data_IF_655230034267
#
_entry.id   IF_655230034267
#
_cell.length_a   1.000
_cell.length_b   1.000
_cell.length_c   1.000
_cell.angle_alpha   90.00
_cell.angle_beta   90.00
_cell.angle_gamma   90.00
#
_symmetry.space_group_name_H-M   'P 1'
#
loop_
_entity.id
_entity.type
_entity.pdbx_description
1 polymer ?
#
# COMPACT_ATOMS: atom_id res chain seq x y z
N UNK A 1 22.47 20.29 -1.99
CA UNK A 1 21.54 19.45 -3.23
C UNK A 1 20.39 19.05 -2.49
N UNK A 2 19.38 19.21 -2.78
CA UNK A 2 18.20 18.33 -2.35
C UNK A 2 17.34 17.13 -2.87
N UNK A 3 16.94 16.16 -2.81
CA UNK A 3 16.76 15.17 -3.42
C UNK A 3 14.82 14.72 -3.10
N UNK A 4 14.00 14.64 -4.32
CA UNK A 4 12.75 14.69 -3.88
C UNK A 4 12.30 13.46 -4.90
N UNK A 5 11.50 12.60 -4.05
CA UNK A 5 10.72 11.57 -4.87
C UNK A 5 9.40 11.76 -4.05
N UNK A 6 8.39 12.05 -5.54
CA UNK A 6 7.77 11.84 -5.33
C UNK A 6 6.66 10.82 -6.36
N UNK A 7 5.58 10.07 -5.25
CA UNK A 7 5.03 8.95 -6.03
C UNK A 7 4.00 9.33 -6.08
N UNK A 8 3.23 9.35 -7.46
CA UNK A 8 1.63 9.47 -7.55
C UNK A 8 1.29 8.18 -7.60
N UNK A 9 0.77 7.31 -6.98
CA UNK A 9 0.30 5.96 -6.87
C UNK A 9 -1.21 5.79 -8.00
N UNK A 10 -0.64 4.97 -8.92
CA UNK A 10 -1.51 4.51 -9.96
C UNK A 10 -1.75 5.55 -10.61
N UNK A 11 -1.24 6.27 -10.70
CA UNK A 11 -1.98 7.48 -11.98
C UNK A 11 -1.89 7.09 -13.59
N UNK A 12 -0.88 6.47 -13.67
CA UNK A 12 -0.41 5.42 -14.99
C UNK A 12 -2.00 4.73 -15.26
N UNK A 13 -1.84 4.74 -16.58
CA UNK A 13 -3.16 3.50 -17.17
C UNK A 13 -2.33 3.57 -18.86
N UNK A 14 -3.63 2.84 -19.33
CA UNK A 14 -4.01 2.04 -20.74
C UNK A 14 -4.77 3.20 -21.40
N UNK A 15 -4.90 3.42 -22.94
CA UNK A 15 -5.54 4.07 -23.46
C UNK A 15 -6.80 3.95 -23.12
N UNK A 16 -7.96 5.08 -22.49
CA UNK A 16 -9.52 5.10 -21.91
C UNK A 16 -9.97 5.48 -23.25
N UNK A 17 -11.28 4.65 -23.67
CA UNK A 17 -12.47 5.28 -24.47
C UNK A 17 -12.84 6.50 -24.58
N UNK A 18 -13.48 6.44 -22.76
CA UNK A 18 -14.08 7.64 -22.90
C UNK A 18 -13.24 8.79 -22.63
N UNK A 19 -11.78 9.05 -22.70
CA UNK A 19 -10.69 9.87 -22.94
C UNK A 19 -10.65 10.00 -24.42
N UNK A 20 -11.21 9.76 -25.73
CA UNK A 20 -11.14 9.40 -27.02
C UNK A 20 -10.03 8.98 -27.14
N UNK A 21 -9.77 7.58 -26.23
CA UNK A 21 -8.16 6.61 -26.49
C UNK A 21 -6.83 7.55 -26.53
N UNK A 22 -7.27 8.88 -25.80
CA UNK A 22 -5.61 9.08 -24.45
C UNK A 22 -5.89 8.04 -23.26
N UNK A 23 -4.46 8.37 -22.37
CA UNK A 23 -4.48 8.11 -21.28
C UNK A 23 -4.81 8.76 -20.05
N UNK A 24 -5.34 9.14 -18.67
CA UNK A 24 -5.41 9.66 -17.59
C UNK A 24 -4.24 11.13 -17.49
N UNK A 25 -2.61 10.30 -18.02
CA UNK A 25 -1.40 11.45 -18.28
C UNK A 25 -2.00 12.50 -19.34
N UNK A 26 -2.17 11.92 -20.59
CA UNK A 26 -2.56 12.35 -21.57
C UNK A 26 -3.51 13.39 -21.41
N UNK A 27 -4.07 13.48 -20.98
CA UNK A 27 -5.77 14.14 -20.57
C UNK A 27 -5.40 14.92 -19.62
N UNK A 28 -5.06 14.76 -18.35
CA UNK A 28 -5.30 15.44 -17.24
C UNK A 28 -3.97 16.54 -17.61
N UNK A 29 -5.09 17.82 -16.61
CA UNK A 29 -4.49 19.20 -17.28
C UNK A 29 -3.51 19.08 -15.83
N UNK A 30 -2.12 18.92 -16.24
CA UNK A 30 -0.57 19.23 -15.52
C UNK A 30 0.00 20.12 -16.22
N UNK A 31 -0.56 21.28 -16.25
CA UNK A 31 1.16 22.26 -17.47
C UNK A 31 2.27 22.02 -16.45
N UNK A 32 2.35 22.59 -15.24
CA UNK A 32 3.81 22.76 -14.33
C UNK A 32 4.73 21.20 -14.79
N UNK A 33 3.69 20.46 -14.28
CA UNK A 33 4.56 19.01 -14.64
C UNK A 33 4.81 18.44 -15.71
N UNK A 34 4.27 19.10 -16.84
CA UNK A 34 4.63 19.23 -18.57
C UNK A 34 5.66 19.63 -18.77
N UNK A 35 5.95 20.95 -18.11
CA UNK A 35 6.97 22.29 -18.16
C UNK A 35 8.50 21.75 -17.57
N UNK A 36 8.16 20.95 -16.62
CA UNK A 36 9.37 20.24 -15.95
C UNK A 36 9.85 18.55 -16.62
N UNK A 37 8.99 18.65 -16.55
CA UNK A 37 9.37 17.09 -17.91
C UNK A 37 10.38 17.68 -18.89
N UNK A 38 9.84 18.52 -19.97
CA UNK A 38 9.97 19.33 -20.89
C UNK A 38 11.50 19.65 -20.94
N UNK A 39 12.17 20.06 -19.62
CA UNK A 39 13.07 20.47 -19.02
C UNK A 39 14.02 19.17 -18.74
N UNK A 40 13.61 18.06 -18.12
CA UNK A 40 14.21 17.33 -17.17
C UNK A 40 14.44 16.08 -18.82
N UNK A 41 14.36 14.56 -17.87
CA UNK A 41 13.91 13.73 -18.67
C UNK A 41 12.55 12.94 -18.27
N UNK A 42 12.58 12.11 -19.39
CA UNK A 42 11.38 11.58 -19.06
C UNK A 42 11.52 10.37 -19.78
N UNK A 43 11.83 9.04 -19.10
CA UNK A 43 11.45 7.71 -19.41
C UNK A 43 10.25 6.71 -18.96
N UNK A 44 11.18 5.73 -19.23
CA UNK A 44 10.29 4.77 -18.23
C UNK A 44 10.86 3.42 -18.06
N UNK A 45 9.66 2.99 -16.58
CA UNK A 45 10.44 2.44 -15.46
C UNK A 45 9.45 0.97 -15.39
N UNK A 46 10.22 -0.21 -15.19
CA UNK A 46 9.77 -1.78 -14.80
C UNK A 46 9.85 -1.11 -13.03
N UNK A 47 9.05 -1.20 -12.51
CA UNK A 47 8.76 -1.26 -10.89
C UNK A 47 8.36 -2.36 -10.25
N UNK A 48 7.34 -2.66 -11.34
CA UNK A 48 6.80 -4.25 -10.77
C UNK A 48 7.74 -5.48 -10.91
N UNK A 49 8.80 -6.38 -10.45
CA UNK A 49 9.45 -7.91 -11.16
C UNK A 49 8.20 -8.29 -12.23
N UNK A 50 8.73 -8.89 -13.24
CA UNK A 50 7.87 -10.04 -13.96
C UNK A 50 7.89 -11.24 -12.87
N UNK A 51 6.43 -11.65 -12.51
CA UNK A 51 6.36 -12.75 -11.99
C UNK A 51 5.56 -12.50 -11.13
N UNK A 52 5.87 -11.56 -10.29
CA UNK A 52 5.38 -11.01 -9.20
C UNK A 52 3.70 -10.43 -9.03
N UNK A 53 3.12 -10.00 -7.99
CA UNK A 53 2.00 -9.84 -7.84
C UNK A 53 2.08 -7.61 -8.29
N UNK A 54 0.72 -7.44 -9.38
CA UNK A 54 1.30 -6.17 -9.22
C UNK A 54 0.49 -5.10 -7.96
N UNK A 55 1.16 -4.52 -7.80
CA UNK A 55 0.74 -3.87 -6.36
C UNK A 55 1.47 -3.06 -5.96
N UNK A 56 1.49 -1.88 -4.67
CA UNK A 56 2.10 -0.81 -4.23
C UNK A 56 3.10 -1.40 -3.74
N UNK A 57 3.17 -2.49 -2.49
CA UNK A 57 3.91 -3.28 -1.95
C UNK A 57 5.13 -3.82 -2.92
N UNK A 58 4.81 -4.54 -3.61
CA UNK A 58 6.32 -4.81 -4.76
C UNK A 58 7.00 -3.43 -5.31
N UNK A 59 5.92 -2.84 -5.98
CA UNK A 59 6.45 -1.23 -6.86
C UNK A 59 7.16 -0.43 -6.10
N UNK A 60 6.58 -0.13 -4.66
CA UNK A 60 7.70 0.80 -4.02
C UNK A 60 8.81 0.48 -3.25
N UNK A 61 8.90 -0.81 -2.81
CA UNK A 61 9.99 -1.76 -2.50
C UNK A 61 11.04 -1.65 -3.57
N UNK A 62 10.43 -1.62 -5.15
CA UNK A 62 11.54 -1.38 -5.59
C UNK A 62 12.01 -0.06 -5.93
N UNK A 63 11.51 1.29 -5.91
CA UNK A 63 11.65 2.38 -6.16
C UNK A 63 12.55 2.91 -4.90
N UNK A 64 12.18 2.08 -3.55
CA UNK A 64 13.25 2.70 -2.60
C UNK A 64 14.48 1.65 -2.34
N UNK A 65 14.52 0.92 -3.55
CA UNK A 65 16.11 0.12 -3.69
C UNK A 65 16.00 -1.44 -3.48
N UNK A 66 15.42 -1.58 -3.08
CA UNK A 66 14.80 -3.14 -2.96
C UNK A 66 14.35 -4.29 -3.36
N UNK A 67 15.07 -5.09 -3.69
CA UNK A 67 14.30 -5.94 -5.05
C UNK A 67 13.46 -6.78 -4.71
N UNK A 68 12.13 -6.84 -5.19
CA UNK A 68 11.51 -7.89 -4.80
C UNK A 68 11.41 -8.98 -4.77
N UNK A 69 12.19 -9.63 -6.15
CA UNK A 69 12.75 -10.90 -5.84
C UNK A 69 13.54 -11.38 -4.72
N UNK A 70 14.22 -10.71 -3.64
CA UNK A 70 15.17 -10.97 -3.07
C UNK A 70 14.39 -10.83 -1.56
N UNK A 71 13.36 -10.05 -1.63
CA UNK A 71 12.82 -9.65 -0.28
C UNK A 71 11.34 -9.41 0.02
N UNK A 72 10.90 -9.63 -0.63
CA UNK A 72 9.29 -9.89 -0.42
C UNK A 72 8.78 -11.12 -0.13
N UNK A 73 8.24 -11.17 0.87
CA UNK A 73 7.98 -12.28 1.71
C UNK A 73 5.82 -12.20 1.82
N UNK A 74 5.52 -11.46 1.80
CA UNK A 74 4.33 -10.98 1.86
C UNK A 74 4.22 -9.63 2.03
N UNK A 75 2.53 -9.07 1.92
CA UNK A 75 2.34 -7.81 2.90
C UNK A 75 2.41 -7.81 3.90
N UNK A 76 0.97 -8.83 4.76
CA UNK A 76 1.50 -8.29 6.38
C UNK A 76 2.55 -8.15 6.85
N UNK A 77 4.02 -8.65 7.02
CA UNK A 77 5.07 -8.02 7.54
C UNK A 77 5.65 -6.52 7.02
N UNK A 78 5.57 -5.82 5.93
CA UNK A 78 5.20 -4.77 5.97
C UNK A 78 4.11 -4.03 6.56
N UNK A 79 2.95 -4.54 6.78
CA UNK A 79 2.10 -3.81 7.41
C UNK A 79 2.59 -3.93 9.34
N UNK A 80 2.74 -4.52 9.17
CA UNK A 80 3.88 -4.81 11.05
C UNK A 80 4.72 -4.13 11.78
N UNK A 81 5.30 -3.55 10.41
CA UNK A 81 6.69 -3.06 10.61
C UNK A 81 6.29 -1.47 10.83
N UNK A 82 4.88 -1.08 9.95
CA UNK A 82 4.57 0.10 10.10
C UNK A 82 3.83 0.84 11.63
N UNK A 83 3.77 -0.58 12.26
CA UNK A 83 3.15 -0.72 13.58
C UNK A 83 3.92 -0.84 14.33
N UNK A 84 5.38 -0.75 14.30
CA UNK A 84 6.39 -0.92 15.04
C UNK A 84 6.64 -2.71 15.71
N UNK A 85 5.48 -3.42 15.51
CA UNK A 85 5.77 -5.15 15.59
C UNK A 85 7.05 -5.16 14.60
N UNK A 86 7.91 -6.15 15.90
CA UNK A 86 9.12 -6.75 15.29
C UNK A 86 8.60 -7.97 15.42
N UNK A 87 9.00 -8.37 13.86
CA UNK A 87 9.08 -9.71 13.47
C UNK A 87 10.34 -10.53 13.90
N UNK A 88 10.60 -11.74 14.71
CA UNK A 88 11.70 -12.64 14.76
C UNK A 88 11.95 -13.85 13.43
N UNK A 89 13.03 -13.85 13.19
CA UNK A 89 13.05 -15.17 12.23
C UNK A 89 12.14 -16.13 12.57
N UNK A 90 11.40 -16.63 11.48
CA UNK A 90 10.40 -17.47 11.16
C UNK A 90 8.82 -17.43 11.89
N UNK A 91 8.94 -16.35 12.05
CA UNK A 91 7.78 -15.68 12.60
C UNK A 91 7.18 -15.06 11.18
N UNK A 92 5.66 -15.42 11.18
CA UNK A 92 4.67 -14.95 9.94
C UNK A 92 3.62 -13.87 10.43
N UNK A 93 3.75 -12.99 9.98
CA UNK A 93 2.67 -12.33 9.90
C UNK A 93 1.19 -12.46 9.16
N UNK A 94 0.06 -12.38 9.56
CA UNK A 94 -1.31 -12.18 8.56
C UNK A 94 -1.97 -10.98 8.91
N UNK A 95 -2.44 -10.70 7.74
CA UNK A 95 -3.98 -9.31 8.13
C UNK A 95 -4.78 -10.69 8.53
N UNK A 96 -5.40 -10.14 9.81
CA UNK A 96 -6.21 -10.39 10.56
C UNK A 96 -7.88 -9.51 10.22
N UNK A 97 -8.79 -9.85 9.48
CA UNK A 97 -9.86 -9.23 9.24
C UNK A 97 -10.82 -9.95 10.12
N UNK A 98 -11.03 -8.37 10.72
CA UNK A 98 -12.79 -9.04 11.36
C UNK A 98 -13.98 -8.94 10.26
N UNK A 99 -14.39 -9.87 10.61
CA UNK A 99 -15.36 -10.70 9.29
C UNK A 99 -16.51 -10.89 9.18
N UNK A 100 -17.97 -11.03 8.94
CA UNK A 100 -19.84 -11.03 8.63
C UNK A 100 -19.28 -12.69 8.02
N UNK A 101 -19.68 -13.66 9.13
CA UNK A 101 -20.14 -15.07 7.93
C UNK A 101 -21.53 -15.01 8.53
N UNK A 102 -22.46 -15.70 7.05
CA UNK A 102 -23.67 -15.84 7.06
C UNK A 102 -23.79 -16.55 8.54
N UNK A 103 -25.24 -16.10 9.31
CA UNK A 103 -25.42 -16.74 10.43
C UNK A 103 -26.35 -17.90 10.46
N UNK A 104 -26.36 -18.97 11.38
CA UNK A 104 -27.44 -19.65 11.16
C UNK A 104 -26.34 -21.47 11.71
N UNK A 105 -27.49 -22.04 11.86
CA UNK A 105 -26.74 -23.66 12.01
C UNK A 105 -26.59 -24.50 10.93
N UNK A 106 -25.62 -24.28 10.77
CA UNK A 106 -24.59 -25.29 9.68
C UNK A 106 -23.37 -25.13 9.90
N UNK A 107 -22.79 -26.45 8.94
CA UNK A 107 -21.19 -26.51 9.30
C UNK A 107 -20.31 -25.08 8.80
N UNK A 108 -19.68 -24.88 9.70
CA UNK A 108 -18.91 -23.80 9.30
C UNK A 108 -18.25 -23.84 7.67
N UNK A 109 -17.65 -24.64 7.02
CA UNK A 109 -17.65 -24.36 5.55
C UNK A 109 -18.81 -24.37 4.38
N UNK A 110 -20.20 -24.12 4.73
CA UNK A 110 -21.15 -23.93 3.92
C UNK A 110 -21.23 -22.77 4.22
N UNK A 111 -21.33 -22.46 5.32
CA UNK A 111 -21.50 -20.68 5.84
C UNK A 111 -20.97 -19.88 4.09
N UNK A 112 -21.39 -18.93 4.58
CA UNK A 112 -20.76 -17.86 3.41
C UNK A 112 -20.62 -16.01 4.27
N UNK A 113 -19.36 -16.02 3.31
CA UNK A 113 -18.64 -14.04 4.05
C UNK A 113 -19.37 -13.21 3.32
N UNK A 114 -20.30 -12.46 4.25
CA UNK A 114 -20.75 -11.70 4.06
C UNK A 114 -20.62 -10.32 4.06
N UNK A 115 -19.55 -9.78 4.23
CA UNK A 115 -18.66 -8.66 5.01
C UNK A 115 -17.06 -8.62 5.32
N UNK A 116 -16.35 -8.74 4.09
CA UNK A 116 -14.33 -8.80 4.59
C UNK A 116 -14.47 -8.17 5.86
N UNK A 117 -15.51 -7.07 6.47
CA UNK A 117 -15.21 -5.56 7.10
C UNK A 117 -16.09 -5.65 8.45
N UNK A 118 -17.09 -6.63 8.33
CA UNK A 118 -18.04 -6.70 9.11
C UNK A 118 -18.27 -5.45 9.32
N UNK A 119 -19.22 -5.46 8.29
CA UNK A 119 -19.97 -3.26 7.56
C UNK A 119 -19.27 -2.36 7.81
N UNK A 120 -17.70 -2.47 7.74
CA UNK A 120 -17.19 -1.48 8.33
C UNK A 120 -16.93 -1.02 9.80
N UNK A 121 -17.01 -2.22 10.58
CA UNK A 121 -16.84 -2.04 12.23
C UNK A 121 -16.59 -0.93 12.66
N UNK A 122 -16.68 0.05 13.30
CA UNK A 122 -15.96 0.98 14.38
C UNK A 122 -14.23 0.39 14.48
N UNK A 123 -13.82 1.01 14.97
CA UNK A 123 -12.15 0.30 15.39
C UNK A 123 -12.60 0.11 16.97
N UNK A 124 -12.91 1.15 17.65
CA UNK A 124 -12.98 0.63 18.93
C UNK A 124 -13.40 -0.84 19.64
N UNK A 125 -15.09 -1.17 18.77
CA UNK A 125 -15.62 -2.19 18.87
C UNK A 125 -14.95 -3.52 18.06
N UNK A 126 -14.33 -3.02 17.53
CA UNK A 126 -13.50 -3.45 16.57
C UNK A 126 -12.29 -4.92 17.20
N UNK A 127 -11.55 -3.63 18.19
CA UNK A 127 -10.24 -4.31 19.34
C UNK A 127 -11.15 -4.42 20.31
N UNK A 128 -12.53 -4.59 20.78
CA UNK A 128 -13.04 -5.44 22.23
C UNK A 128 -12.88 -6.18 21.58
N UNK A 129 -13.75 -6.89 20.57
CA UNK A 129 -13.92 -8.16 20.43
C UNK A 129 -13.00 -8.64 20.13
N UNK A 130 -12.00 -8.23 19.20
CA UNK A 130 -10.81 -9.57 18.92
C UNK A 130 -9.65 -9.62 19.99
N UNK A 131 -9.88 -8.63 21.21
CA UNK A 131 -9.10 -9.04 22.30
C UNK A 131 -10.19 -9.98 22.87
N UNK A 132 -11.42 -9.54 23.11
CA UNK A 132 -12.18 -10.65 24.18
C UNK A 132 -11.62 -11.92 23.18
N UNK A 133 -12.05 -12.12 22.20
CA UNK A 133 -11.86 -13.85 21.61
C UNK A 133 -10.23 -13.99 22.00
N UNK A 134 -9.25 -13.81 21.96
CA UNK A 134 -7.89 -14.02 21.86
C UNK A 134 -7.65 -13.65 23.36
N UNK A 135 -8.76 -13.56 24.41
CA UNK A 135 -8.45 -13.63 25.79
C UNK A 135 -9.73 -14.92 26.25
N UNK A 136 -10.45 -15.06 25.22
CA UNK A 136 -11.50 -16.35 25.59
C UNK A 136 -10.80 -17.83 26.36
N UNK A 137 -11.04 -18.18 26.94
CA UNK A 137 -10.86 -19.33 28.23
C UNK A 137 -10.79 -20.52 26.85
N UNK A 138 -11.73 -20.82 25.85
CA UNK A 138 -11.58 -21.73 24.46
C UNK A 138 -10.79 -21.72 23.75
N UNK A 139 -11.05 -20.40 23.42
CA UNK A 139 -9.54 -19.74 21.74
C UNK A 139 -8.50 -19.65 22.46
N UNK A 140 -8.04 -19.12 23.60
CA UNK A 140 -6.73 -18.62 24.01
C UNK A 140 -5.62 -19.81 24.33
N UNK A 141 -6.18 -20.74 24.55
CA UNK A 141 -5.14 -22.71 24.24
C UNK A 141 -5.24 -22.54 23.10
N UNK A 142 -6.00 -22.49 21.90
CA UNK A 142 -5.61 -22.88 20.60
C UNK A 142 -4.63 -21.52 20.25
N UNK A 143 -4.96 -20.46 20.35
CA UNK A 143 -3.85 -19.51 19.86
C UNK A 143 -2.38 -19.82 20.66
N UNK A 144 -2.25 -19.75 21.47
CA UNK A 144 -1.12 -20.05 22.26
C UNK A 144 -0.56 -21.58 21.44
N UNK A 145 -1.15 -22.73 21.39
CA UNK A 145 -0.70 -23.64 20.99
C UNK A 145 -0.60 -23.84 19.61
N UNK A 146 -0.89 -22.72 18.98
CA UNK A 146 -0.66 -22.22 17.60
C UNK A 146 0.52 -21.19 17.37
N UNK A 147 0.84 -20.42 18.42
CA UNK A 147 2.08 -19.60 18.88
C UNK A 147 1.63 -18.28 18.12
N UNK A 148 0.43 -18.44 18.52
CA UNK A 148 -0.73 -17.04 17.59
C UNK A 148 -0.67 -15.59 18.82
N UNK A 149 -0.59 -14.67 18.28
CA UNK A 149 -0.72 -13.50 19.08
C UNK A 149 -1.49 -12.38 17.70
N UNK A 150 -2.46 -11.72 18.51
CA UNK A 150 -3.05 -10.46 17.41
C UNK A 150 -2.19 -9.17 18.19
N UNK A 151 -2.03 -8.21 17.15
CA UNK A 151 -1.92 -6.52 17.45
C UNK A 151 -2.80 -6.24 16.59
N UNK A 152 -3.56 -4.75 17.64
CA UNK A 152 -4.70 -4.21 17.44
C UNK A 152 -4.02 -3.45 16.02
N UNK A 153 -5.26 -3.09 15.03
CA UNK A 153 -4.72 -2.08 14.14
C UNK A 153 -5.49 -1.23 14.14
N UNK A 154 -6.09 -1.01 12.48
CA UNK A 154 -6.69 -0.05 12.03
C UNK A 154 -8.22 -0.50 11.77
N UNK A 155 -9.63 -0.13 12.50
CA UNK A 155 -11.04 -0.32 12.19
C UNK A 155 -10.83 -2.00 12.35
N UNK A 156 -11.27 -2.71 11.61
CA UNK A 156 -11.91 -4.84 11.15
C UNK A 156 -10.61 -5.05 10.69
N UNK A 157 -9.20 -4.32 11.03
CA UNK A 157 -7.78 -5.10 10.14
C UNK A 157 -7.09 -5.24 11.00
N UNK A 158 -6.23 -6.00 11.50
CA UNK A 158 -5.31 -6.08 13.34
C UNK A 158 -5.10 -7.06 12.25
N UNK A 159 -3.43 -7.42 12.74
CA UNK A 159 -2.44 -8.50 12.70
C UNK A 159 -1.93 -9.11 13.20
N UNK A 160 -2.31 -10.46 13.07
CA UNK A 160 -1.74 -11.62 13.50
C UNK A 160 -0.15 -11.80 13.23
N UNK A 161 0.23 -12.03 14.12
CA UNK A 161 1.63 -13.18 14.16
C UNK A 161 1.58 -14.66 15.19
N UNK A 162 2.37 -15.30 13.96
CA UNK A 162 2.61 -16.67 14.61
C UNK A 162 3.95 -17.00 14.40
N UNK A 163 4.55 -17.47 15.79
CA UNK A 163 5.66 -18.36 16.31
C UNK A 163 6.33 -19.02 15.23
N UNK A 164 7.28 -19.01 14.92
CA UNK A 164 7.77 -20.53 13.93
C UNK A 164 6.85 -21.51 13.07
N UNK A 165 6.12 -20.56 12.49
CA UNK A 165 5.32 -21.27 11.45
C UNK A 165 5.79 -21.44 9.80
N UNK A 166 5.83 -22.66 9.62
CA UNK A 166 5.77 -23.12 8.13
C UNK A 166 4.80 -22.81 6.97
N UNK A 167 4.65 -21.98 6.40
CA UNK A 167 3.86 -21.57 5.53
C UNK A 167 4.01 -21.92 4.06
N UNK A 168 5.01 -22.60 3.75
CA UNK A 168 5.66 -23.57 2.48
C UNK A 168 4.45 -23.76 1.73
N UNK A 169 4.04 -22.94 0.94
CA UNK A 169 3.23 -23.51 -0.34
C UNK A 169 1.32 -23.52 0.50
N UNK A 170 1.54 -22.53 1.46
CA UNK A 170 -0.01 -22.17 1.92
C UNK A 170 -0.72 -21.45 0.86
N UNK A 171 -1.93 -21.20 0.83
CA UNK A 171 -2.99 -20.79 0.19
C UNK A 171 -3.94 -19.72 0.62
N UNK A 172 -4.13 -18.50 0.56
CA UNK A 172 -5.03 -17.76 1.73
C UNK A 172 -5.33 -16.79 0.42
N UNK A 173 -7.08 -17.06 0.63
CA UNK A 173 -7.55 -15.77 -0.11
C UNK A 173 -8.03 -14.78 0.37
N UNK A 174 -8.07 -13.47 -0.17
CA UNK A 174 -8.65 -12.09 -0.09
C UNK A 174 -10.05 -11.93 0.44
N UNK A 175 -10.56 -11.89 1.22
CA UNK A 175 -11.67 -12.07 1.22
C UNK A 175 -12.48 -11.35 0.73
N UNK A 176 -12.46 -10.00 0.35
CA UNK A 176 -13.18 -8.79 -0.33
C UNK A 176 -13.51 -9.68 -1.55
N UNK A 177 -12.73 -10.28 -1.95
CA UNK A 177 -12.88 -10.98 -3.95
C UNK A 177 -13.72 -11.97 -3.71
N UNK A 178 -14.24 -12.67 -2.45
CA UNK A 178 -15.11 -13.67 -2.52
C UNK A 178 -16.94 -13.41 -1.56
N UNK A 179 -17.31 -12.03 -1.48
CA UNK A 179 -18.45 -12.05 -0.73
C UNK A 179 -19.30 -12.32 -1.41
N UNK A 180 -20.19 -13.05 -0.43
CA UNK A 180 -21.51 -14.01 -1.18
C UNK A 180 -21.08 -15.43 -1.68
N UNK A 181 -19.85 -15.62 -1.32
CA UNK A 181 -19.30 -17.04 -1.38
C UNK A 181 -19.80 -18.35 -0.31
N UNK A 182 -19.56 -19.16 -0.24
CA UNK A 182 -19.40 -20.46 0.42
C UNK A 182 -17.64 -20.46 1.11
N UNK A 183 -17.40 -20.47 2.30
CA UNK A 183 -15.96 -20.15 2.78
C UNK A 183 -15.38 -21.26 2.57
N UNK A 184 -16.05 -23.06 2.63
CA UNK A 184 -15.40 -24.11 2.16
C UNK A 184 -14.43 -23.82 0.77
N UNK A 185 -14.30 -23.59 0.22
CA UNK A 185 -13.95 -23.03 -1.35
C UNK A 185 -12.38 -22.38 -1.34
N UNK A 186 -12.49 -21.56 0.08
CA UNK A 186 -11.74 -20.62 -0.24
C UNK A 186 -11.15 -20.59 1.62
N UNK A 187 -10.99 -21.48 2.20
CA UNK A 187 -9.94 -21.89 3.49
C UNK A 187 -8.87 -21.80 3.25
N UNK A 188 -7.96 -21.90 3.99
CA UNK A 188 -6.53 -21.84 3.63
C UNK A 188 -6.39 -23.30 3.76
N UNK A 189 -5.54 -23.38 2.16
CA UNK A 189 -4.94 -24.93 2.08
C UNK A 189 -3.63 -24.38 2.03
N UNK A 190 -3.09 -25.54 1.40
CA UNK A 190 -1.51 -26.30 0.89
C UNK A 190 -0.82 -26.41 1.78
N UNK A 191 -0.85 -26.62 3.00
CA UNK A 191 0.23 -27.44 4.16
C UNK A 191 -0.49 -27.01 5.24
N UNK A 192 0.11 -28.26 6.04
CA UNK A 192 0.11 -28.37 7.72
C UNK A 192 -0.42 -27.17 8.21
N UNK A 193 0.12 -26.23 8.37
CA UNK A 193 -0.21 -24.39 9.11
C UNK A 193 -1.82 -24.02 8.45
N UNK A 194 -2.16 -24.39 7.39
CA UNK A 194 -3.61 -24.37 6.92
C UNK A 194 -4.44 -25.15 7.51
N UNK A 195 -4.44 -26.02 8.38
CA UNK A 195 -5.31 -26.84 9.18
C UNK A 195 -5.86 -25.62 10.54
N UNK A 196 -4.45 -25.30 11.42
CA UNK A 196 -4.31 -24.66 11.96
C UNK A 196 -5.26 -23.51 12.16
N UNK A 197 -5.05 -22.80 10.64
CA UNK A 197 -5.49 -21.31 10.65
C UNK A 197 -7.46 -21.95 10.71
N UNK A 198 -7.61 -23.12 9.69
CA UNK A 198 -8.70 -23.09 9.70
C UNK A 198 -9.25 -23.37 11.28
N UNK A 199 -9.13 -24.31 11.85
CA UNK A 199 -9.16 -24.60 13.49
C UNK A 199 -9.30 -23.33 14.16
N UNK A 200 -8.69 -22.10 13.89
CA UNK A 200 -8.52 -20.88 15.00
C UNK A 200 -10.01 -20.49 14.34
N UNK A 201 -10.08 -20.07 12.82
CA UNK A 201 -11.12 -19.61 12.05
C UNK A 201 -12.78 -20.19 12.87
N UNK A 202 -12.77 -21.15 12.71
CA UNK A 202 -13.69 -22.32 13.27
C UNK A 202 -14.11 -21.91 14.68
N UNK A 203 -13.11 -22.11 15.03
CA UNK A 203 -13.29 -21.69 16.65
C UNK A 203 -13.47 -20.30 17.16
N UNK A 204 -13.02 -18.84 16.10
CA UNK A 204 -13.12 -17.61 16.65
C UNK A 204 -14.81 -17.63 16.03
N UNK A 205 -15.61 -18.17 14.89
CA UNK A 205 -16.68 -18.09 14.38
C UNK A 205 -17.93 -18.58 15.72
N UNK A 206 -17.68 -19.70 16.29
CA UNK A 206 -18.15 -20.46 17.36
C UNK A 206 -17.93 -19.62 18.37
N UNK A 207 -17.44 -19.26 19.47
CA UNK A 207 -17.36 -18.26 20.19
C UNK A 207 -18.23 -16.53 19.55
N UNK A 208 -17.49 -15.87 18.52
CA UNK A 208 -18.39 -14.64 18.26
C UNK A 208 -19.35 -14.92 17.80
N UNK A 209 -20.49 -15.87 17.86
CA UNK A 209 -21.52 -16.01 17.24
C UNK A 209 -22.55 -15.59 18.34
N UNK A 210 -22.55 -15.95 19.59
CA UNK A 210 -22.92 -15.20 20.43
C UNK A 210 -22.34 -14.28 21.69
N UNK A 211 -21.16 -13.51 20.64
CA UNK A 211 -20.69 -12.32 21.57
C UNK A 211 -21.63 -11.37 22.27
N UNK A 212 -21.80 -10.50 23.52
CA UNK A 212 -22.41 -9.46 23.71
C UNK A 212 -22.73 -8.37 22.60
N UNK A 213 -21.20 -7.76 22.29
CA UNK A 213 -21.04 -6.86 21.81
C UNK A 213 -21.66 -7.30 19.78
N UNK A 214 -21.06 -8.52 19.35
CA UNK A 214 -22.32 -8.98 18.55
C UNK A 214 -23.72 -8.23 18.28
N UNK A 215 -24.22 -9.22 19.68
CA UNK A 215 -25.78 -8.50 20.12
C UNK A 215 -26.45 -7.69 19.98
N UNK A 216 -25.27 -6.64 20.51
CA UNK A 216 -25.58 -5.10 20.40
C UNK A 216 -26.08 -4.72 18.85
N UNK A 217 -24.30 -5.23 18.21
CA UNK A 217 -24.65 -4.58 16.80
C UNK A 217 -25.59 -5.00 16.19
N UNK A 218 -26.37 -6.43 16.09
CA UNK A 218 -27.63 -6.92 15.34
C UNK A 218 -28.39 -6.01 16.24
N UNK A 219 -28.58 -5.72 17.06
CA UNK A 219 -30.08 -5.02 17.74
C UNK A 219 -30.03 -3.65 17.24
N UNK A 220 -28.89 -2.85 16.97
CA UNK A 220 -28.47 -1.60 15.80
C UNK A 220 -29.07 -1.79 14.90
N UNK A 221 -29.29 -3.11 14.18
CA UNK A 221 -29.21 -3.25 12.28
C UNK A 221 -27.43 -3.17 11.97
N UNK A 222 -26.74 -3.29 12.53
CA UNK A 222 -25.53 -3.26 12.41
C UNK A 222 -24.92 -4.89 11.85
N UNK A 223 -23.71 -5.43 10.82
CA UNK A 223 -23.42 -6.86 10.56
C UNK A 223 -22.16 -6.89 12.05
N UNK A 224 -22.48 -8.10 12.51
CA UNK A 224 -21.97 -8.50 13.76
C UNK A 224 -20.21 -8.66 13.17
N UNK A 225 -19.10 -8.46 13.85
CA UNK A 225 -17.70 -9.09 13.51
C UNK A 225 -17.93 -10.56 13.98
N UNK A 226 -18.40 -11.86 13.94
CA UNK A 226 -18.74 -12.91 13.97
C UNK A 226 -17.62 -14.08 13.36
N UNK A 227 -16.48 -13.20 12.92
CA UNK A 227 -15.42 -14.32 12.64
C UNK A 227 -14.08 -13.07 12.60
N UNK A 228 -13.28 -14.06 12.62
CA UNK A 228 -11.82 -13.66 11.68
C UNK A 228 -11.20 -14.17 10.43
N UNK A 229 -10.50 -13.16 9.57
CA UNK A 229 -10.02 -13.98 8.44
C UNK A 229 -8.64 -13.92 8.20
N UNK A 230 -7.73 -15.11 8.24
CA UNK A 230 -6.39 -14.85 8.31
C UNK A 230 -6.63 -14.51 6.83
N UNK A 231 -5.26 -13.85 6.17
CA UNK A 231 -4.84 -13.72 4.91
C UNK A 231 -3.48 -12.91 4.30
N UNK A 232 -3.04 -12.62 3.30
CA UNK A 232 -1.88 -11.85 3.08
C UNK A 232 -0.40 -11.87 4.03
N UNK A 233 -0.90 -13.01 4.28
CA UNK A 233 0.87 -13.50 4.64
C UNK A 233 2.40 -13.32 4.49
N UNK A 234 3.03 -13.18 5.02
CA UNK A 234 4.45 -13.23 4.55
C UNK A 234 5.74 -13.54 5.63
N UNK A 235 6.63 -13.72 5.82
CA UNK A 235 7.38 -14.14 6.76
C UNK A 235 8.65 -13.16 6.96
N UNK A 236 9.21 -12.75 8.12
CA UNK A 236 10.14 -11.90 8.92
C UNK A 236 10.78 -11.24 7.60
N UNK A 237 11.09 -9.91 7.27
CA UNK A 237 11.63 -9.91 5.98
C UNK A 237 12.91 -8.39 6.99
N UNK A 238 14.36 -8.50 6.09
CA UNK A 238 14.95 -7.68 6.28
C UNK A 238 15.48 -6.51 5.17
N UNK A 239 15.09 -6.19 5.03
CA UNK A 239 15.78 -4.89 3.48
C UNK A 239 17.21 -4.60 4.46
N UNK A 240 17.47 -4.19 3.17
CA UNK A 240 19.09 -3.04 2.87
C UNK A 240 18.91 -1.38 3.33
N UNK A 241 19.84 -1.48 4.37
CA UNK A 241 19.50 -0.06 5.34
C UNK A 241 19.58 1.36 4.10
N UNK A 242 18.46 1.93 3.92
CA UNK A 242 19.02 3.07 2.64
C UNK A 242 19.83 3.83 3.60
N UNK A 243 20.40 4.51 4.15
CA UNK A 243 21.72 5.32 4.33
C UNK A 243 22.96 4.83 4.02
N UNK A 244 22.99 2.78 4.04
CA UNK A 244 24.37 2.38 4.29
C UNK A 244 24.23 1.80 2.35
N UNK A 245 23.29 2.31 1.84
CA UNK A 245 23.30 1.62 0.46
C UNK A 245 23.09 3.06 -0.89
N UNK A 246 22.66 4.38 -0.46
CA UNK A 246 22.33 5.05 -0.53
C UNK A 246 23.12 6.73 -0.24
N UNK A 247 23.85 6.43 0.96
CA UNK A 247 24.83 7.52 1.54
C UNK A 247 23.99 8.81 2.06
N UNK A 248 22.55 8.74 1.59
CA UNK A 248 21.50 9.83 1.90
C UNK A 248 20.34 8.81 3.08
N UNK A 249 20.24 9.96 4.13
CA UNK A 249 18.59 10.03 4.77
C UNK A 249 17.67 10.61 4.99
N UNK A 250 16.60 10.49 5.23
CA UNK A 250 15.51 11.24 5.03
C UNK A 250 13.97 10.57 5.22
N UNK A 251 12.84 10.92 5.13
CA UNK A 251 11.62 10.95 5.83
C UNK A 251 10.49 10.48 4.54
N UNK A 252 10.10 9.39 4.59
CA UNK A 252 8.69 9.05 4.24
C UNK A 252 7.50 9.90 4.19
N UNK A 253 6.86 10.67 3.49
CA UNK A 253 5.61 11.44 3.87
C UNK A 253 4.34 10.45 3.11
N UNK A 254 3.82 10.09 4.12
CA UNK A 254 2.73 8.88 3.25
C UNK A 254 1.17 9.13 4.64
N UNK A 255 0.16 8.53 3.60
CA UNK A 255 -0.90 8.29 5.06
C UNK A 255 -1.16 6.50 4.56
N UNK A 256 -0.18 5.98 3.83
CA UNK A 256 -0.68 4.48 3.58
C UNK A 256 0.61 3.47 4.51
N UNK A 257 0.15 2.94 5.29
CA UNK A 257 1.05 2.01 6.04
C UNK A 257 1.89 0.93 5.61
N UNK A 258 1.57 0.65 4.66
CA UNK A 258 2.90 0.27 3.83
C UNK A 258 3.79 0.61 3.62
N UNK A 259 4.16 2.65 3.10
CA UNK A 259 4.86 3.03 2.63
C UNK A 259 5.58 3.16 3.90
N UNK A 260 5.18 3.34 5.37
CA UNK A 260 5.65 3.81 6.54
C UNK A 260 6.12 2.28 6.70
N UNK A 261 6.00 0.87 6.06
CA UNK A 261 7.03 -0.14 6.73
C UNK A 261 8.01 -0.36 6.20
N UNK A 262 7.69 -0.25 4.72
CA UNK A 262 9.05 0.03 3.64
C UNK A 262 10.06 1.21 4.28
N UNK A 263 9.69 2.75 5.32
CA UNK A 263 10.37 3.42 5.59
C UNK A 263 11.32 2.61 6.91
N UNK A 264 10.61 2.00 7.46
CA UNK A 264 10.47 1.86 8.79
C UNK A 264 11.82 0.12 8.71
N UNK A 265 11.86 -0.76 7.98
CA UNK A 265 12.20 -1.74 7.23
C UNK A 265 13.75 -1.43 6.98
N UNK A 266 13.71 -0.37 5.83
CA UNK A 266 14.63 0.23 5.56
C UNK A 266 16.00 1.29 6.47
N UNK A 267 15.34 1.58 7.52
CA UNK A 267 16.12 2.44 8.67
C UNK A 267 15.37 4.12 8.14
N UNK A 268 14.43 4.11 6.86
CA UNK A 268 13.76 5.86 7.13
C UNK A 268 13.19 6.03 8.26
N UNK A 269 12.56 7.06 8.04
CA UNK A 269 11.71 7.88 8.88
C UNK A 269 10.07 7.97 8.32
N UNK A 270 9.24 8.42 8.88
CA UNK A 270 8.08 8.06 8.35
C UNK A 270 7.14 9.34 9.09
N UNK A 271 6.03 9.78 8.30
CA UNK A 271 5.51 10.83 8.79
C UNK A 271 3.87 10.70 8.07
N UNK A 272 2.89 10.77 9.12
CA UNK A 272 1.83 11.05 8.23
C UNK A 272 1.03 12.24 8.75
N UNK A 273 0.98 13.35 7.84
CA UNK A 273 0.59 14.57 8.04
C UNK A 273 -0.72 14.59 8.77
N UNK A 274 -1.27 15.46 9.33
CA UNK A 274 -2.60 16.00 9.66
C UNK A 274 -3.30 16.10 8.30
N UNK A 275 -4.29 15.55 7.99
CA UNK A 275 -5.29 15.40 6.86
C UNK A 275 -5.10 15.09 5.82
N UNK A 276 -3.86 13.72 6.10
CA UNK A 276 -3.49 13.13 5.22
C UNK A 276 -4.54 11.91 5.09
N UNK A 277 -4.81 10.67 3.78
CA UNK A 277 -5.48 10.07 3.32
C UNK A 277 -4.96 9.35 2.31
N UNK A 278 -5.32 8.38 2.12
CA UNK A 278 -5.17 7.47 0.89
C UNK A 278 -5.99 8.18 -0.23
N UNK A 279 -7.51 9.01 0.15
CA UNK A 279 -8.25 9.59 -0.57
C UNK A 279 -8.18 10.38 -1.31
N UNK A 280 -9.05 10.59 -2.53
CA UNK A 280 -8.81 11.96 -3.31
C UNK A 280 -8.81 13.50 -2.39
N UNK A 281 -9.76 13.77 -1.23
CA UNK A 281 -8.97 14.88 -0.45
C UNK A 281 -8.31 14.71 0.44
N UNK A 282 -6.89 13.83 0.14
CA UNK A 282 -5.98 14.03 1.58
C UNK A 282 -5.16 15.52 1.13
N UNK A 283 -4.90 16.13 2.50
CA UNK A 283 -4.36 17.14 2.73
C UNK A 283 -3.17 17.62 1.77
N UNK A 284 -2.85 17.93 0.28
CA UNK A 284 -1.96 17.76 0.04
C UNK A 284 -0.59 18.69 0.54
N UNK A 285 -1.14 19.87 0.87
CA UNK A 285 -0.35 21.10 1.51
C UNK A 285 0.68 20.12 2.64
N UNK A 286 -0.34 19.88 3.68
CA UNK A 286 0.23 19.42 4.60
C UNK A 286 1.31 18.66 4.23
N UNK A 287 0.95 17.53 3.36
CA UNK A 287 2.35 16.60 2.39
C UNK A 287 3.42 17.65 2.20
N UNK A 288 3.39 18.43 1.32
CA UNK A 288 4.00 19.37 0.96
C UNK A 288 5.01 20.35 1.99
N UNK A 289 4.03 20.97 3.26
CA UNK A 289 4.75 21.50 4.33
C UNK A 289 5.74 20.35 5.02
N UNK A 290 5.23 19.48 5.29
CA UNK A 290 6.11 18.16 5.93
C UNK A 290 7.55 17.90 5.55
N UNK A 291 7.30 17.84 3.76
CA UNK A 291 8.43 17.42 2.99
C UNK A 291 9.30 18.43 3.05
N UNK A 292 8.85 19.70 3.15
CA UNK A 292 9.93 21.21 3.02
C UNK A 292 10.45 21.35 4.40
N UNK A 293 9.75 20.89 5.30
CA UNK A 293 10.17 20.97 6.51
C UNK A 293 11.54 20.24 6.99
N UNK A 294 11.37 18.66 6.41
CA UNK A 294 12.56 17.24 6.39
C UNK A 294 13.28 18.08 5.82
N UNK A 295 13.02 19.12 4.52
CA UNK A 295 14.35 18.85 3.81
C UNK A 295 15.54 20.04 4.33
N UNK A 296 14.80 20.80 5.25
CA UNK A 296 15.70 21.67 6.71
C UNK A 296 17.13 20.35 6.89
N UNK A 297 16.42 19.31 7.48
CA UNK A 297 17.45 19.15 7.98
C UNK A 297 18.36 17.51 7.73
N UNK A 298 17.46 16.75 6.94
CA UNK A 298 18.23 16.22 5.74
C UNK A 298 18.27 16.78 4.12
N UNK A 299 18.72 16.11 3.50
CA UNK A 299 18.58 16.05 2.16
C UNK A 299 17.87 15.01 1.10
N UNK A 300 16.70 14.33 1.74
CA UNK A 300 16.04 13.65 0.95
C UNK A 300 14.46 13.45 1.19
N UNK A 301 13.55 13.77 0.72
CA UNK A 301 12.42 13.33 1.41
C UNK A 301 11.32 12.63 0.23
N UNK A 302 10.62 11.71 0.22
CA UNK A 302 9.50 11.12 -0.28
C UNK A 302 8.24 11.30 -0.06
N UNK A 303 7.59 11.59 -0.84
CA UNK A 303 5.95 12.24 -0.87
C UNK A 303 5.29 10.88 -1.61
N UNK A 304 4.20 10.42 -1.12
CA UNK A 304 3.49 9.40 -2.00
C UNK A 304 1.92 9.80 -1.50
N UNK A 305 0.95 9.95 -2.73
CA UNK A 305 -0.05 10.71 -3.04
C UNK A 305 -0.99 8.94 -3.50
N UNK A 306 -1.77 8.59 -2.58
CA UNK A 306 -2.59 7.44 -3.07
C UNK A 306 -3.94 7.63 -3.90
N UNK A 307 -4.28 8.88 -4.03
CA UNK A 307 -5.47 9.13 -4.34
C UNK A 307 -6.11 8.78 -5.43
N UNK A 308 -5.22 8.88 -6.78
CA UNK A 308 -5.14 8.57 -7.84
C UNK A 308 -5.60 7.02 -8.22
N UNK A 309 -4.82 6.48 -7.44
CA UNK A 309 -5.11 5.07 -7.16
C UNK A 309 -6.72 4.13 -6.46
N UNK A 310 -6.98 5.08 -5.72
CA UNK A 310 -8.13 4.80 -5.24
C UNK A 310 -9.35 5.27 -5.58
N UNK A 311 -9.24 6.58 -6.88
CA UNK A 311 -10.36 6.99 -7.80
C UNK A 311 -10.34 5.55 -8.36
N UNK A 312 -9.16 5.36 -8.90
CA UNK A 312 -9.19 4.44 -10.14
C UNK A 312 -10.20 2.70 -9.55
N UNK A 313 -9.75 2.25 -8.76
CA UNK A 313 -10.95 1.11 -7.93
C UNK A 313 -12.10 1.46 -7.28
N UNK A 314 -12.43 2.84 -6.77
CA UNK A 314 -14.02 3.01 -7.23
C UNK A 314 -14.20 3.34 -8.32
N UNK A 315 -13.68 3.31 -9.32
CA UNK A 315 -14.58 3.86 -10.82
C UNK A 315 -14.82 5.62 -10.80
N UNK A 316 -14.16 5.76 -10.49
CA UNK A 316 -14.03 7.90 -10.73
C UNK A 316 -13.14 7.82 -11.18
N UNK A 317 -13.49 8.07 -12.80
CA UNK A 317 -12.36 8.65 -13.62
C UNK A 317 -12.08 10.08 -13.66
N UNK A 318 -12.84 11.12 -13.56
CA UNK A 318 -12.69 12.22 -13.10
C UNK A 318 -12.20 12.39 -11.83
N UNK A 319 -12.85 12.09 -10.96
CA UNK A 319 -11.55 11.95 -9.44
C UNK A 319 -9.78 11.92 -9.68
N UNK A 320 -9.40 10.16 -10.40
CA UNK A 320 -8.58 10.18 -10.52
C UNK A 320 -7.52 11.34 -11.92
N UNK A 321 -8.36 11.99 -12.78
CA UNK A 321 -8.22 13.29 -13.57
C UNK A 321 -8.01 14.41 -12.71
N UNK A 322 -8.75 14.73 -11.80
CA UNK A 322 -8.44 16.07 -10.67
C UNK A 322 -7.08 15.83 -9.79
N UNK A 323 -7.26 14.05 -9.00
CA UNK A 323 -5.72 13.78 -8.64
C UNK A 323 -4.41 14.24 -8.72
N UNK A 324 -4.97 13.84 -10.37
CA UNK A 324 -3.36 13.88 -11.07
C UNK A 324 -3.22 15.85 -11.61
N UNK A 325 -3.97 16.35 -11.71
CA UNK A 325 -4.12 17.58 -11.66
C UNK A 325 -3.97 18.59 -10.33
N UNK A 326 -4.27 18.00 -9.33
CA UNK A 326 -3.84 18.33 -8.20
C UNK A 326 -2.57 17.75 -7.26
N UNK A 327 -1.88 16.99 -7.99
CA UNK A 327 -0.35 16.80 -7.86
C UNK A 327 0.40 18.33 -8.89
N UNK A 328 -0.10 18.38 -9.99
CA UNK A 328 0.65 19.29 -10.14
C UNK A 328 0.54 20.57 -9.49
N UNK A 329 -0.71 21.10 -9.50
CA UNK A 329 -0.98 22.35 -8.55
C UNK A 329 -0.72 22.74 -7.69
N UNK A 330 -1.20 22.08 -6.50
CA UNK A 330 -1.27 21.72 -5.13
C UNK A 330 0.00 21.22 -4.26
N UNK A 331 1.02 20.52 -5.52
CA UNK A 331 2.27 19.67 -4.69
C UNK A 331 3.48 20.03 -5.43
N UNK A 332 3.69 20.08 -6.56
CA UNK A 332 5.28 19.73 -7.29
C UNK A 332 4.91 21.57 -7.70
N UNK A 333 4.04 22.27 -8.15
CA UNK A 333 4.26 23.58 -8.47
C UNK A 333 4.15 24.31 -7.16
N UNK A 334 4.16 24.15 -6.15
CA UNK A 334 4.26 25.22 -4.86
C UNK A 334 5.78 24.28 -3.85
N UNK A 335 5.96 23.32 -4.28
CA UNK A 335 7.16 22.60 -4.32
C UNK A 335 7.99 23.39 -4.97
N UNK A 336 8.60 23.79 -6.30
CA UNK A 336 9.08 23.97 -6.88
C UNK A 336 9.75 25.49 -6.98
N UNK A 337 8.52 25.99 -6.54
CA UNK A 337 7.98 27.61 -6.13
C UNK A 337 9.48 28.02 -4.82
N UNK A 338 9.07 27.14 -3.68
CA UNK A 338 9.74 26.87 -2.35
C UNK A 338 10.93 26.55 -2.29
N UNK A 339 11.10 25.96 -3.39
CA UNK A 339 13.03 25.27 -3.40
C UNK A 339 13.68 26.44 -3.88
N UNK A 340 12.99 27.17 -4.95
CA UNK A 340 13.46 28.46 -5.64
C UNK A 340 13.47 29.98 -3.93
N UNK A 341 12.78 29.84 -3.74
CA UNK A 341 12.44 31.35 -2.69
C UNK A 341 13.80 30.91 -1.38
N UNK A 342 13.96 29.17 -1.16
CA UNK A 342 14.87 28.98 -0.56
C UNK A 342 16.28 29.15 -0.84
N UNK A 343 16.44 29.38 -2.42
CA UNK A 343 17.72 28.49 -3.36
C UNK A 343 18.45 27.38 -2.76
N UNK A 344 17.51 26.35 -2.45
CA UNK A 344 17.78 24.68 -2.42
C UNK A 344 18.06 24.51 -4.27
N UNK A 345 18.92 24.51 -5.00
CA UNK A 345 19.30 23.02 -5.98
C UNK A 345 18.25 21.77 -5.60
N UNK A 346 17.99 21.29 -6.22
CA UNK A 346 16.79 20.05 -6.15
C UNK A 346 17.14 19.12 -7.52
N UNK A 347 17.34 17.98 -7.41
CA UNK A 347 16.31 16.75 -8.10
C UNK A 347 15.12 16.44 -7.61
N UNK A 348 14.47 16.30 -8.13
CA UNK A 348 12.67 15.47 -8.31
C UNK A 348 12.60 14.44 -9.19
N UNK A 349 12.15 13.17 -8.48
CA UNK A 349 12.23 12.03 -9.15
C UNK A 349 10.52 12.00 -8.96
N UNK A 350 9.74 11.88 -10.47
CA UNK A 350 8.36 11.82 -10.21
C UNK A 350 7.83 10.62 -11.04
N UNK A 351 7.02 10.07 -10.51
CA UNK A 351 6.54 8.52 -11.39
C UNK A 351 5.17 7.81 -10.39
N UNK A 352 4.73 7.01 -11.26
CA UNK A 352 3.41 6.28 -10.86
C UNK A 352 4.46 5.17 -10.46
N UNK A 353 3.79 4.59 -9.32
CA UNK A 353 4.58 3.06 -9.32
C UNK A 353 4.15 1.97 -10.07
N UNK A 354 2.53 1.88 -10.20
CA UNK A 354 2.25 0.78 -10.97
C UNK A 354 1.31 1.37 -12.19
N UNK A 355 0.73 0.88 -13.18
CA UNK A 355 -0.75 1.66 -13.49
C UNK A 355 -1.52 0.52 -13.03
N UNK A 356 -2.61 1.24 -12.77
CA UNK A 356 -4.11 1.19 -12.18
C UNK A 356 -5.55 1.44 -13.06
N UNK A 357 -5.43 0.60 -13.33
CA UNK A 357 -6.50 0.20 -14.90
C UNK A 357 -7.75 0.73 -15.05
N UNK A 358 -8.52 1.92 -15.37
CA UNK A 358 -9.84 2.09 -15.36
C UNK A 358 -10.86 1.55 -15.86
N UNK A 359 -10.42 -0.06 -16.97
CA UNK A 359 -11.02 -0.51 -17.81
C UNK A 359 -11.19 -1.80 -16.30
N UNK A 360 -10.64 -2.51 -15.18
CA UNK A 360 -10.70 -3.76 -14.59
C UNK A 360 -10.65 -2.74 -13.12
N UNK A 361 -10.27 -1.59 -12.62
CA UNK A 361 -10.48 -1.56 -11.32
C UNK A 361 -9.07 -1.78 -10.69
N UNK A 362 -8.18 -2.81 -11.57
CA UNK A 362 -6.93 -3.34 -10.99
C UNK A 362 -5.44 -2.86 -11.39
N UNK A 363 -4.50 -3.59 -10.32
CA UNK A 363 -2.81 -2.99 -10.96
C UNK A 363 -2.86 -3.78 -12.20
N UNK A 364 -1.90 -2.86 -12.66
CA UNK A 364 -1.23 -3.77 -14.38
C UNK A 364 0.44 -3.33 -13.84
N UNK A 365 1.39 -4.55 -14.07
CA UNK A 365 2.68 -4.39 -13.91
C UNK A 365 3.55 -4.38 -14.85
N UNK A 366 3.24 -3.47 -15.82
CA UNK A 366 3.73 -2.93 -17.16
C UNK A 366 4.40 -1.90 -16.94
N UNK A 367 5.76 -1.48 -17.49
CA UNK A 367 6.15 -0.21 -17.25
C UNK A 367 5.57 0.87 -17.17
N UNK A 368 6.00 2.31 -16.41
CA UNK A 368 5.07 3.30 -16.34
C UNK A 368 6.10 4.65 -16.26
N UNK A 369 5.90 5.71 -16.54
CA UNK A 369 6.83 6.71 -17.56
C UNK A 369 7.31 7.28 -16.03
N UNK A 370 8.35 7.82 -15.61
CA UNK A 370 9.32 7.97 -14.80
C UNK A 370 9.59 9.88 -15.56
N UNK A 371 9.97 10.80 -14.85
CA UNK A 371 10.61 12.00 -14.84
C UNK A 371 11.61 12.75 -14.13
N UNK A 372 12.45 12.74 -14.65
CA UNK A 372 13.78 13.24 -13.63
C UNK A 372 13.85 15.04 -14.07
N UNK A 373 13.62 15.71 -12.76
CA UNK A 373 14.10 16.92 -13.22
C UNK A 373 15.37 17.28 -12.00
N UNK A 374 16.13 18.09 -12.72
CA UNK A 374 17.69 18.66 -11.76
C UNK A 374 17.17 20.43 -12.40
N UNK A 375 17.31 20.51 -10.96
CA UNK A 375 16.98 22.83 -11.14
C UNK A 375 18.15 23.14 -11.81
N UNK A 376 19.87 22.54 -11.90
CA UNK A 376 20.40 23.22 -12.36
C UNK A 376 21.03 22.85 -13.85
N UNK A 377 20.19 22.08 -14.19
CA UNK A 377 20.28 21.53 -15.65
C UNK A 377 19.13 21.87 -16.79
N UNK A 378 18.90 22.30 -17.87
CA UNK A 378 17.54 22.19 -18.54
C UNK A 378 18.58 21.68 -20.34
N UNK A 379 17.86 19.91 -20.14
CA UNK A 379 18.17 19.27 -20.92
C UNK A 379 17.20 19.32 -22.53
N UNK A 380 16.21 20.37 -22.36
CA UNK A 380 15.66 20.92 -23.72
C UNK A 380 14.90 19.61 -24.50
N UNK A 381 14.38 18.66 -23.60
CA UNK A 381 14.04 17.10 -23.75
C UNK A 381 12.61 17.49 -24.86
N UNK A 382 11.84 18.60 -24.85
CA UNK A 382 10.75 18.98 -25.03
C UNK A 382 9.95 17.96 -25.04
N UNK A 383 9.32 17.28 -24.25
CA UNK A 383 8.31 15.71 -23.91
C UNK A 383 7.71 16.00 -22.65
N UNK A 384 6.14 16.39 -23.27
CA UNK A 384 5.14 16.68 -21.76
C UNK A 384 5.36 14.43 -20.75
N UNK A 385 5.11 14.84 -19.91
CA UNK A 385 4.85 13.55 -18.84
C UNK A 385 4.23 12.70 -19.08
N UNK A 386 4.12 11.67 -20.13
CA UNK A 386 2.77 10.84 -20.22
C UNK A 386 3.60 9.45 -20.53
N UNK A 387 2.86 7.80 -20.99
CA UNK A 387 3.26 6.78 -21.37
C UNK A 387 3.99 7.29 -22.52
N UNK A 388 3.26 7.79 -23.49
CA UNK A 388 3.93 7.81 -24.66
C UNK A 388 5.37 8.33 -24.67
N UNK A 389 5.52 9.78 -24.24
CA UNK A 389 6.82 9.96 -24.03
C UNK A 389 7.67 8.95 -23.03
N UNK A 390 7.11 8.72 -22.17
CA UNK A 390 8.07 7.43 -21.02
C UNK A 390 8.86 6.74 -22.54
N UNK A 391 8.11 6.42 -23.49
CA UNK A 391 8.33 4.93 -24.15
C UNK A 391 9.62 5.61 -25.16
N UNK A 392 9.57 6.74 -25.36
CA UNK A 392 10.38 7.59 -26.47
C UNK A 392 11.94 7.65 -25.68
N UNK A 393 11.85 7.74 -24.32
CA UNK A 393 12.76 8.29 -23.54
C UNK A 393 13.70 6.74 -23.00
N UNK A 394 14.88 6.66 -21.81
CA UNK A 394 15.28 5.84 -21.65
C UNK A 394 14.50 4.66 -21.17
N UNK A 395 14.53 3.46 -20.79
CA UNK A 395 14.06 2.44 -20.56
C UNK A 395 14.93 2.04 -19.05
N UNK A 396 14.03 1.97 -18.05
CA UNK A 396 14.89 1.00 -16.69
C UNK A 396 14.18 0.25 -16.37
N UNK A 397 15.41 -0.71 -16.49
CA UNK A 397 14.61 -2.33 -16.60
C UNK A 397 14.29 -3.10 -15.24
N UNK A 398 14.71 -1.53 -14.39
CA UNK A 398 14.08 -2.39 -12.87
C UNK A 398 14.29 -1.15 -11.83
N UNK A 399 13.13 -1.00 -11.15
CA UNK A 399 13.00 0.23 -10.40
C UNK A 399 14.12 0.09 -9.58
N UNK A 400 14.46 -0.54 -9.06
CA UNK A 400 15.67 -0.59 -7.89
C UNK A 400 16.79 0.15 -8.16
N UNK A 401 17.09 0.53 -9.23
CA UNK A 401 17.74 1.30 -10.09
C UNK A 401 17.53 2.90 -10.06
N UNK A 402 16.14 2.92 -9.26
CA UNK A 402 15.62 4.83 -9.33
C UNK A 402 16.59 5.38 -8.26
N UNK A 403 16.87 4.99 -6.92
CA UNK A 403 17.84 5.45 -5.95
C UNK A 403 19.04 6.32 -7.00
N UNK A 404 19.43 5.06 -7.40
CA UNK A 404 21.05 5.42 -8.05
C UNK A 404 20.77 6.55 -8.88
N UNK A 405 19.80 6.51 -9.90
CA UNK A 405 19.60 7.75 -10.70
C UNK A 405 19.32 9.13 -10.13
N UNK A 406 18.28 8.55 -9.24
CA UNK A 406 17.93 10.06 -8.27
C UNK A 406 19.02 10.82 -7.38
N UNK A 407 19.95 10.09 -7.34
CA UNK A 407 21.10 10.16 -6.96
C UNK A 407 22.55 10.88 -7.47
N UNK A 408 22.33 10.79 -8.66
CA UNK A 408 23.38 10.42 -9.47
C UNK A 408 25.01 9.54 -8.66
N UNK A 409 24.62 8.41 -8.91
CA UNK A 409 25.24 7.02 -8.51
C UNK A 409 25.85 6.53 -9.77
#
# INVERSE_FOLDING_TARGET
MKYILIIGDGMADNPVPELGGLTPLEYAKKPFIDELAARGEVGSVLNVPRGLPAGSDTAIMSIFGCDPNLYYTGRAPLEAAATGIKLNAGDVAYRCNMVTYEEGDMPFEEKRILSHSAGSIDGEVSDAIVTALFNDPEFAPLAEKAGMKVNLGHSFRHIAVQSQADIKGIRLAPPHDHLGEKIGAILPTGCENAKVLRELMEAANRILEHHPLNEKLRAEGKMPANGVWFWAEGTAVKLPDFKQETGHDGVVVSAVPLCHGIAALTGLSFVCPEGATGEKDTNYENKLAAALKILEDHDFAAVHVEAPDECTHNGDLEGKLEAIGWLDTRLIRPLDAAMRERGWDYRLLFLSDHKTLTSTRGHDGNPVPYMLYDSRVDTKAGLPYTEKSGEKGPYVNSGVSLMSILFEK
#
